data_IF_225471368125
#
_entry.id   IF_225471368125
#
_cell.length_a   1.000
_cell.length_b   1.000
_cell.length_c   1.000
_cell.angle_alpha   90.00
_cell.angle_beta   90.00
_cell.angle_gamma   90.00
#
_symmetry.space_group_name_H-M   'P 1'
#
loop_
_entity.id
_entity.type
_entity.pdbx_description
1 polymer ?
#
# COMPACT_ATOMS: atom_id res chain seq x y z
N UNK A 1 2.64 -9.01 -9.97
CA UNK A 1 3.11 -9.16 -8.58
C UNK A 1 4.34 -8.88 -7.86
N UNK A 2 4.96 -8.27 -7.06
CA UNK A 2 6.39 -7.57 -6.63
C UNK A 2 6.98 -8.26 -5.20
N UNK A 3 8.33 -8.66 -5.43
CA UNK A 3 8.93 -9.07 -3.96
C UNK A 3 9.53 -7.61 -3.04
N UNK A 4 9.46 -6.63 -3.68
CA UNK A 4 9.90 -5.60 -3.16
C UNK A 4 9.57 -3.98 -3.21
N UNK A 5 9.73 -3.28 -2.76
CA UNK A 5 9.29 -1.98 -2.77
C UNK A 5 9.62 -0.93 -4.09
N UNK A 6 10.92 -1.76 -4.54
CA UNK A 6 11.49 -0.01 -5.56
C UNK A 6 10.95 -0.92 -6.51
N UNK A 7 10.92 -2.21 -7.05
CA UNK A 7 9.96 -2.61 -8.17
C UNK A 7 8.65 -1.94 -8.37
N UNK A 8 7.40 -2.04 -7.01
CA UNK A 8 6.43 -1.60 -7.20
C UNK A 8 6.24 -0.34 -7.34
N UNK A 9 7.56 0.82 -6.77
CA UNK A 9 7.11 2.48 -7.22
C UNK A 9 7.42 2.47 -8.58
N UNK A 10 8.63 2.04 -9.42
CA UNK A 10 9.30 1.93 -10.58
C UNK A 10 7.98 1.62 -11.40
N UNK A 11 7.13 0.18 -11.40
CA UNK A 11 5.66 0.41 -12.05
C UNK A 11 5.09 1.29 -12.08
N UNK A 12 4.53 2.29 -10.72
CA UNK A 12 3.93 3.37 -10.69
C UNK A 12 4.47 4.37 -11.79
N UNK A 13 6.01 4.59 -11.74
CA UNK A 13 6.54 5.84 -12.93
C UNK A 13 6.20 5.28 -14.02
N UNK A 14 6.23 3.89 -14.26
CA UNK A 14 6.09 3.02 -15.97
C UNK A 14 4.86 3.68 -16.28
N UNK A 15 3.92 3.29 -15.51
CA UNK A 15 2.37 3.41 -15.82
C UNK A 15 1.70 5.03 -16.36
N UNK A 16 2.57 6.09 -15.15
CA UNK A 16 2.95 7.26 -15.39
C UNK A 16 2.93 7.92 -16.79
N UNK A 17 4.34 7.08 -17.57
CA UNK A 17 4.85 7.69 -18.51
C UNK A 17 4.27 6.77 -19.73
N UNK A 18 3.62 6.10 -19.63
CA UNK A 18 2.54 5.35 -20.92
C UNK A 18 1.06 5.61 -20.23
N UNK A 19 0.84 6.39 -19.59
CA UNK A 19 -0.74 7.78 -19.71
C UNK A 19 -1.78 6.29 -19.02
N UNK A 20 -1.47 5.27 -18.40
CA UNK A 20 -2.54 3.76 -18.61
C UNK A 20 -2.76 3.55 -16.95
N UNK A 21 -3.01 5.09 -16.20
CA UNK A 21 -3.35 4.82 -14.78
C UNK A 21 -4.65 4.07 -14.06
N UNK A 22 -5.69 4.42 -15.29
CA UNK A 22 -6.70 4.17 -14.88
C UNK A 22 -7.32 2.38 -14.77
N UNK A 23 -5.74 1.63 -15.29
CA UNK A 23 -6.30 0.06 -15.03
C UNK A 23 -5.24 -0.28 -14.10
N UNK A 24 -4.51 -0.13 -13.72
CA UNK A 24 -3.00 -0.11 -12.89
C UNK A 24 -3.79 -1.54 -11.51
N UNK A 25 -3.29 -2.99 -11.86
CA UNK A 25 -2.98 -3.47 -10.61
C UNK A 25 -1.98 -4.37 -10.02
N UNK A 26 -1.60 -3.85 -9.21
CA UNK A 26 0.10 -4.46 -8.51
C UNK A 26 -0.62 -4.78 -7.13
N UNK A 27 -0.06 -6.08 -6.73
CA UNK A 27 0.67 -6.66 -5.42
C UNK A 27 1.71 -6.80 -5.03
N UNK A 28 2.26 -6.13 -3.80
CA UNK A 28 3.84 -6.27 -3.21
C UNK A 28 3.74 -6.95 -2.15
N UNK A 29 4.48 -8.11 -1.54
CA UNK A 29 4.73 -8.85 -0.51
C UNK A 29 6.29 -8.65 -0.17
N UNK A 30 6.40 -8.32 1.49
CA UNK A 30 7.78 -7.41 1.67
C UNK A 30 7.65 -7.34 3.11
N UNK A 31 8.92 -7.11 3.94
CA UNK A 31 9.10 -7.51 5.04
C UNK A 31 9.26 -5.68 5.38
N UNK A 32 8.46 -4.77 5.87
CA UNK A 32 8.57 -3.30 6.34
C UNK A 32 10.14 -3.29 6.96
N UNK A 33 11.03 -1.97 6.21
CA UNK A 33 11.80 -1.59 6.53
C UNK A 33 12.73 -1.38 8.00
N UNK A 34 11.26 -1.20 8.91
CA UNK A 34 11.92 -0.95 10.28
C UNK A 34 11.98 -2.59 11.04
N UNK A 35 11.40 -3.41 10.68
CA UNK A 35 11.41 -5.08 11.17
C UNK A 35 12.89 -5.38 10.37
N UNK A 36 12.96 -5.27 9.20
CA UNK A 36 14.72 -5.58 8.86
C UNK A 36 15.58 -4.45 9.56
N UNK A 37 15.52 -3.06 10.14
CA UNK A 37 16.49 -2.78 10.76
C UNK A 37 16.75 -3.37 12.05
N UNK A 38 15.45 -4.30 12.51
CA UNK A 38 15.78 -4.76 14.39
C UNK A 38 16.09 -5.68 13.88
N UNK A 39 16.19 -6.04 12.57
CA UNK A 39 17.14 -7.51 12.29
C UNK A 39 18.27 -7.93 11.53
N UNK A 40 19.17 -6.50 12.05
CA UNK A 40 20.02 -6.16 11.02
C UNK A 40 20.31 -6.68 9.50
N UNK A 41 19.08 -6.62 8.82
CA UNK A 41 18.70 -6.60 7.53
C UNK A 41 18.84 -7.83 6.88
N UNK A 42 18.68 -8.97 8.09
CA UNK A 42 18.71 -10.54 7.79
C UNK A 42 17.23 -11.09 8.17
N UNK A 43 16.21 -11.43 6.92
CA UNK A 43 14.93 -11.46 6.95
C UNK A 43 14.65 -13.08 8.09
N UNK A 44 16.05 -14.06 8.14
CA UNK A 44 16.30 -15.00 8.95
C UNK A 44 16.62 -14.44 10.80
N UNK A 45 16.76 -13.54 10.33
CA UNK A 45 16.70 -12.81 12.25
C UNK A 45 15.48 -12.15 12.52
N UNK A 46 14.38 -11.74 11.94
CA UNK A 46 12.92 -11.10 12.11
C UNK A 46 12.53 -12.35 13.53
N UNK A 47 12.16 -11.78 14.43
CA UNK A 47 11.67 -12.66 15.45
C UNK A 47 9.98 -12.36 15.32
N UNK A 48 9.40 -13.56 15.70
CA UNK A 48 8.37 -14.12 14.97
C UNK A 48 7.08 -13.10 15.72
N UNK A 49 7.22 -12.95 16.88
CA UNK A 49 6.69 -11.71 17.78
C UNK A 49 6.39 -10.07 16.75
N UNK A 50 7.33 -9.94 15.57
CA UNK A 50 7.11 -9.29 14.62
C UNK A 50 5.68 -9.09 13.65
N UNK A 51 4.19 -9.32 13.76
CA UNK A 51 3.26 -9.95 13.83
C UNK A 51 2.21 -9.02 14.21
N UNK A 52 1.17 -9.19 13.64
CA UNK A 52 -0.17 -7.99 14.12
C UNK A 52 -0.70 -8.42 15.26
N UNK A 53 -0.16 -9.63 16.04
CA UNK A 53 -0.18 -9.38 17.29
C UNK A 53 0.35 -8.61 18.66
N UNK A 54 1.45 -7.71 17.87
CA UNK A 54 2.42 -7.15 18.49
C UNK A 54 1.73 -5.84 18.54
N UNK A 55 1.07 -4.95 19.38
CA UNK A 55 0.82 -3.74 19.27
C UNK A 55 2.09 -2.21 18.82
N UNK A 56 2.91 -2.64 18.81
CA UNK A 56 4.05 -2.29 18.51
C UNK A 56 4.87 -2.34 17.20
N UNK A 57 4.31 -3.22 16.74
CA UNK A 57 4.70 -3.60 14.92
C UNK A 57 3.70 -2.75 14.53
N UNK A 58 2.42 -3.22 14.92
CA UNK A 58 0.92 -2.73 13.83
C UNK A 58 1.13 -0.74 14.27
N UNK A 59 1.58 -0.86 15.08
CA UNK A 59 1.73 1.11 15.05
C UNK A 59 2.72 1.70 14.21
N UNK A 60 4.26 0.97 14.14
CA UNK A 60 5.31 0.78 13.25
C UNK A 60 4.80 0.84 11.81
N UNK A 61 4.04 -0.17 11.79
CA UNK A 61 3.52 -0.72 10.36
C UNK A 61 2.63 0.56 9.70
N UNK A 62 1.74 0.83 10.71
CA UNK A 62 0.86 2.20 10.18
C UNK A 62 1.64 3.66 9.93
N UNK A 63 2.32 3.76 10.71
CA UNK A 63 3.36 5.02 10.50
C UNK A 63 3.93 5.10 9.14
N UNK A 64 4.57 3.64 8.91
CA UNK A 64 5.71 3.22 7.88
C UNK A 64 4.27 3.51 6.66
N UNK A 65 2.98 3.43 6.26
CA UNK A 65 1.91 3.61 5.61
C UNK A 65 1.72 4.91 5.55
N UNK A 66 1.72 5.23 6.22
CA UNK A 66 1.07 6.89 5.87
C UNK A 66 1.86 7.51 5.77
N UNK A 67 3.17 7.61 6.04
CA UNK A 67 4.63 8.39 6.19
C UNK A 67 5.36 8.14 4.74
N UNK A 68 5.46 7.08 4.24
CA UNK A 68 6.82 6.56 3.33
C UNK A 68 5.25 5.99 1.77
N UNK A 69 4.73 4.86 2.15
CA UNK A 69 4.11 3.90 1.34
C UNK A 69 3.13 5.12 0.60
N UNK A 70 2.39 5.75 1.22
CA UNK A 70 1.38 6.80 0.57
C UNK A 70 1.84 8.16 -0.10
N UNK A 71 2.91 8.90 0.78
CA UNK A 71 3.55 9.56 0.23
C UNK A 71 4.25 9.42 -1.43
N UNK A 72 5.27 8.20 -1.53
CA UNK A 72 5.82 7.75 -2.49
C UNK A 72 5.10 7.64 -3.39
N UNK A 73 3.73 6.95 -3.01
CA UNK A 73 2.84 6.79 -4.61
C UNK A 73 2.42 7.92 -5.12
N UNK A 74 1.96 8.75 -3.89
CA UNK A 74 1.42 10.07 -4.79
C UNK A 74 2.63 11.10 -5.53
N UNK A 75 3.89 11.07 -5.16
CA UNK A 75 5.02 11.51 -5.77
C UNK A 75 5.46 10.88 -6.82
N UNK A 76 5.50 9.39 -7.03
CA UNK A 76 5.94 8.96 -8.26
C UNK A 76 4.60 8.61 -9.01
N UNK A 77 3.26 8.03 -9.12
CA UNK A 77 2.28 7.98 -9.69
C UNK A 77 2.21 9.38 -10.50
N UNK A 78 2.43 10.73 -9.94
CA UNK A 78 2.01 11.72 -10.31
C UNK A 78 0.56 12.03 -9.90
N UNK A 79 -0.08 11.72 -9.50
CA UNK A 79 -1.50 11.46 -9.28
C UNK A 79 -1.52 13.12 -8.21
N UNK A 80 -2.49 13.91 -7.77
CA UNK A 80 -3.02 14.73 -6.38
C UNK A 80 -3.45 13.71 -5.56
N UNK A 81 -3.01 12.43 -5.13
CA UNK A 81 -3.58 11.50 -4.31
C UNK A 81 -4.08 12.01 -2.73
N UNK A 82 -5.77 11.85 -2.43
CA UNK A 82 -5.87 12.48 -1.24
C UNK A 82 -6.32 11.20 -0.53
N UNK A 83 -5.62 10.58 -0.27
CA UNK A 83 -6.34 8.96 0.75
C UNK A 83 -7.08 9.70 2.28
N UNK A 84 -8.45 9.36 2.59
CA UNK A 84 -8.86 9.93 3.74
C UNK A 84 -8.40 8.80 5.11
N UNK A 85 -8.99 8.64 5.86
CA UNK A 85 -8.78 7.38 6.90
C UNK A 85 -9.16 6.31 6.71
N UNK A 86 -8.33 5.73 6.67
CA UNK A 86 -8.13 3.72 6.01
C UNK A 86 -9.30 3.15 6.88
N UNK A 87 -10.62 2.59 5.97
CA UNK A 87 -11.08 1.34 6.62
C UNK A 87 -10.47 0.50 7.49
N UNK A 88 -10.63 0.42 8.54
CA UNK A 88 -9.76 -0.91 9.63
C UNK A 88 -10.64 -2.22 9.77
N UNK A 89 -10.09 -3.31 9.10
CA UNK A 89 -11.13 -4.69 9.89
C UNK A 89 -9.77 -5.28 9.88
N UNK A 90 -10.30 -5.33 11.24
CA UNK A 90 -9.33 -6.39 11.97
C UNK A 90 -10.14 -7.65 12.38
N UNK A 91 -9.15 -9.13 12.33
CA UNK A 91 -9.59 -9.97 12.47
C UNK A 91 -8.96 -10.70 13.32
N UNK A 92 -9.29 -12.79 14.10
CA UNK A 92 -8.52 -12.81 14.65
C UNK A 92 -6.63 -13.31 14.12
N UNK A 93 -6.44 -13.09 12.44
CA UNK A 93 -5.45 -13.70 12.43
C UNK A 93 -4.57 -12.47 11.29
N UNK A 94 -5.47 -11.63 11.31
CA UNK A 94 -5.33 -10.35 10.07
C UNK A 94 -5.64 -8.60 10.71
N UNK A 95 -4.82 -8.29 10.39
CA UNK A 95 -5.49 -6.79 10.31
C UNK A 95 -4.90 -5.74 8.92
N UNK A 96 -5.98 -5.31 8.46
CA UNK A 96 -6.38 -5.11 7.03
C UNK A 96 -6.82 -3.18 6.61
N UNK A 97 -6.33 -2.82 6.50
CA UNK A 97 -6.05 -1.02 6.08
C UNK A 97 -6.58 -1.28 4.67
N UNK A 98 -7.37 -0.33 4.45
CA UNK A 98 -8.32 -0.29 3.36
C UNK A 98 -8.19 1.61 2.94
N UNK A 99 -7.26 2.13 1.97
CA UNK A 99 -7.38 3.66 1.79
C UNK A 99 -7.96 3.41 0.28
N UNK A 100 -8.89 4.45 0.17
CA UNK A 100 -9.94 4.68 -0.77
C UNK A 100 -9.18 6.43 -1.25
N UNK A 101 -9.07 6.78 -2.63
CA UNK A 101 -9.38 7.95 -2.97
C UNK A 101 -10.51 7.72 -4.47
N UNK A 102 -11.02 8.85 -4.20
CA UNK A 102 -11.96 8.80 -5.35
C UNK A 102 -12.53 10.14 -5.67
N UNK A 103 -11.01 11.10 -5.49
CA UNK A 103 -10.67 12.22 -5.68
C UNK A 103 -10.62 12.47 -7.44
N UNK A 104 -10.43 13.43 -7.52
CA UNK A 104 -10.49 13.73 -9.32
C UNK A 104 -8.87 13.90 -10.08
N UNK A 105 -7.92 13.12 -8.60
CA UNK A 105 -6.42 12.44 -8.98
C UNK A 105 -5.79 13.64 -9.92
N UNK A 106 -5.99 15.18 -9.90
CA UNK A 106 -5.64 16.44 -10.48
C UNK A 106 -5.90 16.36 -11.98
N UNK A 107 -6.75 15.32 -12.66
CA UNK A 107 -6.58 14.92 -14.02
C UNK A 107 -8.11 15.71 -14.03
N UNK A 108 -8.67 16.07 -13.75
CA UNK A 108 -9.94 16.98 -14.05
C UNK A 108 -11.52 15.84 -14.28
N UNK A 109 -11.73 16.13 -15.67
CA UNK A 109 -13.24 14.67 -16.17
C UNK A 109 -12.36 14.07 -16.40
N UNK A 110 -11.02 13.50 -16.39
CA UNK A 110 -10.53 12.20 -17.14
C UNK A 110 -10.21 11.60 -15.95
N UNK A 111 -9.81 11.93 -14.64
CA UNK A 111 -9.80 10.86 -13.32
C UNK A 111 -11.28 10.18 -13.00
N UNK A 112 -11.92 9.54 -13.78
CA UNK A 112 -13.46 9.03 -13.30
C UNK A 112 -12.33 7.19 -13.46
N UNK A 113 -11.62 7.15 -12.34
CA UNK A 113 -11.51 6.24 -11.34
C UNK A 113 -10.87 6.55 -10.01
N UNK A 114 -11.26 5.15 -9.26
CA UNK A 114 -10.75 5.19 -7.68
C UNK A 114 -9.68 4.58 -7.71
N UNK A 115 -8.74 5.05 -6.42
CA UNK A 115 -7.62 4.39 -6.23
C UNK A 115 -7.34 3.66 -5.02
N UNK A 116 -7.62 2.42 -5.52
CA UNK A 116 -7.57 1.60 -3.96
C UNK A 116 -6.62 0.82 -3.16
N UNK A 117 -5.78 0.99 -2.11
CA UNK A 117 -4.92 0.59 -1.41
C UNK A 117 -5.49 0.11 -0.31
N UNK A 118 -4.94 -1.53 -0.10
CA UNK A 118 -5.43 -2.53 0.65
C UNK A 118 -4.04 -2.94 1.14
N UNK A 119 -3.61 -2.75 2.61
CA UNK A 119 -2.28 -2.91 3.48
C UNK A 119 -2.73 -4.65 4.17
N UNK A 120 -2.25 -5.34 4.28
CA UNK A 120 -3.26 -6.55 5.09
C UNK A 120 -1.08 -7.32 5.81
N UNK A 121 -1.57 -7.30 6.90
CA UNK A 121 -0.91 -8.34 7.78
C UNK A 121 -1.08 -9.02 9.11
N UNK A 122 -0.25 -10.46 8.78
CA UNK A 122 -0.92 -11.35 9.79
C UNK A 122 -0.54 -11.53 10.70
N UNK A 123 -0.36 -13.35 11.44
CA UNK A 123 -0.02 -13.45 12.65
C UNK A 123 0.99 -14.42 12.40
N UNK A 124 1.20 -14.62 11.54
CA UNK A 124 2.23 -15.78 10.78
C UNK A 124 3.81 -15.04 10.59
N UNK A 125 3.89 -13.79 10.13
CA UNK A 125 4.70 -13.67 10.08
C UNK A 125 4.98 -11.74 9.89
N UNK A 126 6.28 -10.78 9.72
CA UNK A 126 6.48 -9.62 9.59
C UNK A 126 6.17 -9.31 7.90
N UNK A 127 6.18 -10.32 6.96
CA UNK A 127 5.57 -9.86 6.14
C UNK A 127 4.39 -8.96 5.44
N UNK A 128 4.15 -8.38 4.93
CA UNK A 128 2.77 -7.09 4.52
C UNK A 128 2.53 -7.23 3.43
N UNK A 129 1.20 -7.76 2.64
CA UNK A 129 1.11 -7.81 1.61
C UNK A 129 -0.09 -6.02 1.36
N UNK A 130 0.42 -5.73 0.65
CA UNK A 130 -0.03 -4.28 -0.10
C UNK A 130 -0.70 -4.39 -1.26
N UNK A 131 -1.52 -4.46 -1.46
CA UNK A 131 -2.23 -4.43 -2.82
C UNK A 131 -2.75 -3.19 -3.23
N UNK A 132 -2.30 -3.29 -5.04
CA UNK A 132 -3.07 -1.67 -5.62
C UNK A 132 -3.53 -1.86 -6.60
N UNK A 133 -4.87 -0.87 -6.85
CA UNK A 133 -5.95 -1.33 -7.66
C UNK A 133 -6.49 0.26 -8.26
N UNK A 134 -6.50 0.08 -9.24
CA UNK A 134 -7.37 1.29 -9.83
C UNK A 134 -8.73 0.94 -10.16
N UNK A 135 -9.88 1.23 -9.95
CA UNK A 135 -11.25 0.54 -10.30
C UNK A 135 -12.30 1.84 -11.05
N UNK A 136 -12.40 1.53 -12.59
CA UNK A 136 -13.19 2.48 -13.10
C UNK A 136 -14.76 3.15 -12.00
N UNK A 137 -14.65 4.27 -12.05
CA UNK A 137 -15.85 5.01 -11.46
C UNK A 137 -17.12 4.41 -12.36
N UNK A 138 -17.89 3.68 -12.22
CA UNK A 138 -18.97 3.39 -12.87
C UNK A 138 -20.01 4.51 -12.86
N UNK A 139 -20.15 5.06 -13.90
CA UNK A 139 -21.96 6.15 -13.66
C UNK A 139 -22.76 5.08 -13.71
N UNK A 140 -23.24 5.17 -12.51
CA UNK A 140 -24.69 5.10 -12.10
C UNK A 140 -25.70 5.77 -13.15
N UNK A 141 -25.99 5.02 -14.05
CA UNK A 141 -26.81 5.78 -14.73
C UNK A 141 -28.47 6.04 -14.42
#
# INVERSE_FOLDING_TARGET
EFEDLDSFIQYLKDEKEDHELANGHARVHYIPPFVLHESHNDPDRVKDSQNRKNKKFVRHLHQHVEKHLLTEMKEFSGMDLHFGKPEVAEDFDTITWTYLDESDHGMGSEGNFKVKLVVKCDSDGATIDVKYDTLPVEETA
#
